data_IF_342924342800
#
_entry.id   IF_342924342800
#
_cell.length_a   1.000
_cell.length_b   1.000
_cell.length_c   1.000
_cell.angle_alpha   90.00
_cell.angle_beta   90.00
_cell.angle_gamma   90.00
#
_symmetry.space_group_name_H-M   'P 1'
#
loop_
_entity.id
_entity.type
_entity.pdbx_description
1 polymer ?
#
# COMPACT_ATOMS: atom_id res chain seq x y z
N UNK A 1 -6.90 -8.23 17.11
CA UNK A 1 -8.12 -7.64 16.78
C UNK A 1 -8.17 -6.21 16.84
N UNK A 2 -8.51 -5.59 15.01
CA UNK A 2 -8.21 -4.22 14.70
C UNK A 2 -9.61 -3.62 15.38
N UNK A 3 -9.05 -2.39 15.77
CA UNK A 3 -9.72 -1.12 16.55
C UNK A 3 -10.94 -0.95 15.80
N UNK A 4 -10.66 -0.43 14.27
CA UNK A 4 -11.11 -0.56 12.89
C UNK A 4 -12.37 -1.36 12.95
N UNK A 5 -12.48 -3.11 13.52
CA UNK A 5 -12.96 -4.21 13.70
C UNK A 5 -14.41 -3.80 15.13
N UNK A 6 -13.78 -3.09 15.88
CA UNK A 6 -14.92 -3.11 17.03
C UNK A 6 -15.40 -1.81 17.11
N UNK A 7 -14.80 -0.87 16.45
CA UNK A 7 -15.41 0.30 16.15
C UNK A 7 -16.49 -0.30 15.24
N UNK A 8 -16.92 -0.88 14.28
CA UNK A 8 -17.80 -1.36 13.72
C UNK A 8 -18.73 -2.49 14.43
N UNK A 9 -18.87 -2.52 15.21
CA UNK A 9 -19.38 -3.83 16.19
C UNK A 9 -20.33 -2.69 17.26
N UNK A 10 -20.70 -1.40 17.40
CA UNK A 10 -21.34 -0.85 17.76
C UNK A 10 -21.58 -0.12 19.34
N UNK A 11 -19.98 0.83 19.59
CA UNK A 11 -20.05 1.72 20.17
C UNK A 11 -20.89 2.36 19.76
N UNK A 12 -21.48 3.40 20.61
CA UNK A 12 -22.35 4.80 20.20
C UNK A 12 -20.88 5.60 20.38
N UNK A 13 -20.26 6.08 19.26
CA UNK A 13 -19.46 7.25 19.18
C UNK A 13 -20.00 8.65 19.42
N UNK A 14 -19.70 9.39 20.34
CA UNK A 14 -20.03 11.03 20.79
C UNK A 14 -19.94 11.51 19.29
N UNK A 15 -21.23 12.44 18.64
CA UNK A 15 -21.19 12.82 17.22
C UNK A 15 -20.26 13.88 16.90
N UNK A 16 -19.11 14.28 17.86
CA UNK A 16 -17.77 15.01 17.55
C UNK A 16 -16.88 13.69 17.25
N UNK A 17 -16.51 12.56 17.49
CA UNK A 17 -16.37 11.69 17.28
C UNK A 17 -16.22 10.97 15.66
N UNK A 18 -17.36 11.17 15.54
CA UNK A 18 -18.14 11.02 14.32
C UNK A 18 -17.49 11.91 13.41
N UNK A 19 -17.45 13.16 13.33
CA UNK A 19 -17.02 14.20 12.55
C UNK A 19 -15.72 14.17 12.06
N UNK A 20 -14.82 13.47 13.40
CA UNK A 20 -13.48 13.65 13.90
C UNK A 20 -13.25 12.35 12.50
N UNK A 21 -13.79 11.24 12.79
CA UNK A 21 -13.46 10.18 12.03
C UNK A 21 -13.58 10.23 10.30
N UNK A 22 -14.88 11.38 9.88
CA UNK A 22 -15.05 11.65 8.73
C UNK A 22 -13.84 12.38 7.91
N UNK A 23 -13.42 12.86 8.90
CA UNK A 23 -12.17 13.36 8.63
C UNK A 23 -10.67 12.71 8.27
N UNK A 24 -10.78 12.27 8.98
CA UNK A 24 -9.70 11.61 9.12
C UNK A 24 -9.51 10.14 8.00
N UNK A 25 -8.73 10.60 6.75
CA UNK A 25 -9.01 9.33 5.97
C UNK A 25 -8.52 7.98 6.27
N UNK A 26 -8.67 7.23 5.60
CA UNK A 26 -8.39 5.45 6.19
C UNK A 26 -7.10 5.23 5.43
N UNK A 27 -6.19 5.08 7.36
CA UNK A 27 -4.64 4.90 7.21
C UNK A 27 -4.66 3.67 7.03
N UNK A 28 -3.53 2.81 6.81
CA UNK A 28 -3.10 1.51 7.39
C UNK A 28 -2.72 1.52 8.66
N UNK A 29 -2.92 0.55 9.51
CA UNK A 29 -2.36 0.40 10.25
C UNK A 29 -1.10 0.07 10.50
N UNK A 30 -0.42 1.26 11.69
CA UNK A 30 1.44 0.88 11.62
C UNK A 30 1.70 -0.72 11.93
N UNK A 31 3.08 -1.16 11.58
CA UNK A 31 2.88 -2.57 11.86
C UNK A 31 3.63 -2.47 13.25
N UNK A 32 2.83 -3.10 13.96
CA UNK A 32 3.17 -3.65 16.15
C UNK A 32 4.39 -4.80 16.36
N UNK A 33 4.92 -4.46 15.67
CA UNK A 33 6.19 -6.02 16.04
C UNK A 33 7.52 -4.77 15.78
N UNK A 34 8.38 -5.07 16.72
CA UNK A 34 9.64 -4.42 16.87
C UNK A 34 11.22 -4.61 16.09
N UNK A 35 11.58 -4.00 15.78
CA UNK A 35 12.89 -3.76 14.30
C UNK A 35 13.41 -4.99 14.31
N UNK A 36 13.92 -5.99 15.71
CA UNK A 36 14.45 -7.06 15.94
C UNK A 36 13.63 -8.09 15.78
N UNK A 37 12.19 -8.22 15.74
CA UNK A 37 11.33 -9.17 15.35
C UNK A 37 11.32 -9.06 13.92
N UNK A 38 11.19 -8.02 13.41
CA UNK A 38 11.21 -7.73 12.07
C UNK A 38 12.56 -8.08 11.57
N UNK A 39 13.93 -7.85 11.71
CA UNK A 39 15.18 -8.49 11.21
C UNK A 39 15.07 -10.08 11.31
N UNK A 40 14.20 -10.46 12.21
CA UNK A 40 14.81 -12.06 12.70
C UNK A 40 13.61 -12.83 11.24
N UNK A 41 12.35 -12.03 11.24
CA UNK A 41 11.50 -12.60 10.27
C UNK A 41 12.77 -13.01 8.83
N UNK A 42 12.98 -11.33 8.58
CA UNK A 42 13.42 -11.08 7.46
C UNK A 42 14.88 -12.22 7.62
N UNK A 43 15.55 -12.43 8.46
CA UNK A 43 16.40 -13.89 7.92
C UNK A 43 15.98 -15.08 7.61
N UNK A 44 14.80 -15.08 8.62
CA UNK A 44 14.23 -16.36 8.16
C UNK A 44 13.81 -16.84 6.63
N UNK A 45 13.17 -15.97 6.30
CA UNK A 45 12.95 -15.94 4.50
C UNK A 45 13.98 -15.62 4.29
N UNK A 46 15.38 -14.83 4.31
CA UNK A 46 16.18 -15.02 3.42
C UNK A 46 16.86 -16.57 3.81
N UNK A 47 17.32 -16.95 4.73
CA UNK A 47 17.65 -18.39 5.09
C UNK A 47 16.57 -19.67 4.18
N UNK A 48 15.60 -19.65 4.06
CA UNK A 48 14.40 -20.20 3.35
C UNK A 48 14.78 -20.22 2.16
N UNK A 49 15.54 -19.24 1.35
CA UNK A 49 15.82 -19.07 -0.03
C UNK A 49 17.14 -19.21 -0.09
N UNK A 50 18.15 -19.15 0.44
CA UNK A 50 19.47 -19.61 0.56
C UNK A 50 19.95 -18.28 -0.06
N UNK A 51 19.28 -17.49 0.91
CA UNK A 51 19.93 -15.69 0.68
C UNK A 51 20.74 -15.41 1.86
N UNK A 52 21.63 -14.75 1.55
CA UNK A 52 22.57 -14.25 2.67
C UNK A 52 21.82 -13.37 3.66
N UNK A 53 22.33 -13.59 4.63
CA UNK A 53 21.04 -12.91 6.03
C UNK A 53 21.74 -11.65 5.75
N UNK A 54 20.51 -10.74 6.18
CA UNK A 54 20.86 -9.35 6.60
C UNK A 54 21.54 -8.75 7.45
N UNK A 55 22.27 -7.78 8.08
CA UNK A 55 22.82 -7.86 9.49
C UNK A 55 21.99 -6.58 10.41
N UNK A 56 21.46 -6.00 9.38
CA UNK A 56 20.22 -4.79 9.83
C UNK A 56 19.09 -4.43 8.82
N UNK A 57 18.48 -3.87 9.32
CA UNK A 57 16.92 -3.11 8.47
C UNK A 57 17.46 -2.45 7.86
N UNK A 58 17.09 -1.96 6.57
CA UNK A 58 17.20 -0.91 6.10
C UNK A 58 16.15 0.30 5.91
N UNK A 59 16.37 1.40 6.23
CA UNK A 59 15.13 2.12 6.08
C UNK A 59 15.30 3.41 4.93
N UNK A 60 14.39 3.67 4.55
CA UNK A 60 14.40 5.15 3.15
C UNK A 60 14.66 6.15 3.94
N UNK A 61 15.69 6.86 2.91
CA UNK A 61 15.93 8.13 3.10
C UNK A 61 15.49 8.84 3.75
N UNK A 62 15.55 10.06 4.11
CA UNK A 62 14.39 11.44 4.97
C UNK A 62 13.21 11.02 5.23
N UNK A 63 12.80 9.77 5.26
CA UNK A 63 11.87 9.28 6.06
C UNK A 63 11.82 8.81 7.13
N UNK A 64 11.24 9.23 8.68
CA UNK A 64 11.41 8.22 9.83
C UNK A 64 10.95 6.96 10.47
N UNK A 65 10.08 6.66 9.46
CA UNK A 65 8.96 5.54 9.20
C UNK A 65 8.79 4.61 8.79
N UNK A 66 8.53 3.73 8.55
CA UNK A 66 8.99 2.54 7.38
C UNK A 66 10.68 1.68 7.52
N UNK A 67 10.34 0.62 6.25
CA UNK A 67 11.24 0.04 6.09
C UNK A 67 11.61 -0.36 4.53
N UNK A 68 12.77 -0.64 4.08
CA UNK A 68 13.28 -0.55 2.61
C UNK A 68 13.74 -2.09 2.55
N UNK A 69 12.54 -2.93 1.99
CA UNK A 69 12.68 -4.58 1.73
C UNK A 69 12.71 -4.44 0.20
N UNK A 70 13.80 -5.10 -0.59
CA UNK A 70 13.93 -5.76 -1.91
C UNK A 70 13.50 -7.19 -1.80
N UNK A 71 12.69 -6.98 -3.10
CA UNK A 71 12.06 -8.28 -3.52
C UNK A 71 12.89 -8.80 -5.21
N UNK A 72 13.65 -9.67 -5.15
CA UNK A 72 14.05 -9.92 -6.74
C UNK A 72 13.54 -11.33 -7.19
N UNK A 73 13.13 -10.96 -8.30
CA UNK A 73 12.29 -12.11 -9.29
C UNK A 73 12.89 -11.81 -10.52
N UNK A 74 13.14 -12.57 -11.27
CA UNK A 74 13.27 -12.94 -12.62
C UNK A 74 11.96 -12.21 -13.99
N UNK A 75 12.75 -11.80 -14.75
CA UNK A 75 11.36 -11.44 -15.85
C UNK A 75 10.98 -12.84 -16.43
N UNK A 76 9.37 -12.13 -16.06
CA UNK A 76 8.38 -13.54 -16.69
C UNK A 76 7.59 -14.61 -15.41
N UNK A 77 8.39 -14.08 -14.47
CA UNK A 77 8.16 -15.09 -12.92
C UNK A 77 6.76 -15.05 -12.04
N UNK A 78 5.89 -13.84 -12.94
CA UNK A 78 4.99 -13.30 -12.42
C UNK A 78 5.39 -12.08 -11.11
N UNK A 79 6.02 -11.07 -11.30
CA UNK A 79 6.24 -10.01 -10.35
C UNK A 79 4.98 -9.30 -10.26
N UNK A 80 4.36 -9.20 -11.24
CA UNK A 80 2.85 -8.62 -11.13
C UNK A 80 1.90 -9.02 -10.23
N UNK A 81 1.79 -10.66 -10.52
CA UNK A 81 0.36 -11.06 -9.91
C UNK A 81 1.29 -11.29 -8.50
N UNK A 82 2.25 -11.61 -8.14
CA UNK A 82 3.09 -11.61 -6.41
C UNK A 82 2.91 -10.21 -6.12
N UNK A 83 2.85 -9.19 -6.51
CA UNK A 83 2.58 -8.14 -5.49
C UNK A 83 1.06 -7.33 -5.47
N UNK A 84 0.60 -8.06 -6.14
CA UNK A 84 -1.04 -7.78 -6.52
C UNK A 84 -1.17 -8.65 -5.35
N UNK A 85 -1.18 -9.77 -5.45
CA UNK A 85 -1.48 -10.89 -4.32
C UNK A 85 -0.99 -10.84 -3.02
N UNK A 86 0.16 -9.80 -2.84
CA UNK A 86 0.68 -9.48 -1.42
C UNK A 86 -0.24 -8.17 -0.69
N UNK A 87 -1.02 -7.31 -1.78
CA UNK A 87 -1.93 -6.68 -1.24
C UNK A 87 -3.15 -6.95 -0.34
N UNK A 88 -3.91 -8.03 -1.26
CA UNK A 88 -5.15 -8.80 -0.40
C UNK A 88 -4.50 -9.38 0.57
N UNK A 89 -3.51 -10.26 0.88
CA UNK A 89 -3.09 -10.82 1.76
C UNK A 89 -2.67 -9.64 3.06
N UNK A 90 -1.59 -8.71 2.57
CA UNK A 90 -1.76 -7.47 3.85
C UNK A 90 -3.07 -6.95 4.49
N UNK A 91 -3.99 -6.76 3.23
CA UNK A 91 -5.40 -6.37 3.92
C UNK A 91 -6.28 -7.53 4.57
N UNK A 92 -6.00 -9.01 4.00
CA UNK A 92 -6.74 -10.10 5.34
C UNK A 92 -6.24 -9.93 6.45
N UNK A 93 -4.78 -10.16 6.78
CA UNK A 93 -3.78 -9.86 7.73
C UNK A 93 -3.73 -8.90 8.73
N UNK A 94 -3.71 -7.47 8.43
CA UNK A 94 -3.55 -5.91 8.81
C UNK A 94 -4.56 -5.38 8.58
N UNK A 95 -5.30 -5.93 7.69
CA UNK A 95 -6.55 -4.18 7.28
C UNK A 95 -6.17 -3.20 6.71
N UNK A 96 -5.01 -3.70 6.11
CA UNK A 96 -4.38 -2.36 5.00
C UNK A 96 -5.31 -2.24 3.63
N UNK A 97 -5.51 -0.75 3.20
CA UNK A 97 -6.48 -1.07 1.99
C UNK A 97 -5.78 -0.11 1.32
N UNK A 98 -4.91 0.89 1.27
CA UNK A 98 -3.91 2.37 0.89
C UNK A 98 -2.63 1.14 0.68
N UNK A 99 -2.07 1.77 -1.16
CA UNK A 99 -1.11 0.80 -1.27
C UNK A 99 -0.90 2.20 -2.94
N UNK A 100 0.49 2.06 -2.69
CA UNK A 100 1.38 2.94 -3.77
C UNK A 100 2.32 2.23 -4.99
N UNK A 101 1.75 1.99 -6.13
CA UNK A 101 3.08 1.32 -6.75
C UNK A 101 3.54 2.77 -7.73
N UNK A 102 5.31 2.77 -7.69
CA UNK A 102 5.95 3.76 -8.68
C UNK A 102 6.71 2.78 -9.32
N UNK A 103 6.56 3.17 -10.73
CA UNK A 103 7.19 2.55 -11.74
C UNK A 103 7.68 3.74 -12.71
N UNK A 104 8.95 2.86 -13.22
CA UNK A 104 10.08 4.06 -13.70
C UNK A 104 9.21 4.78 -15.20
N UNK A 105 8.44 3.76 -15.65
CA UNK A 105 7.85 4.76 -16.98
C UNK A 105 6.27 4.82 -17.01
N UNK A 106 5.94 5.82 -18.11
CA UNK A 106 4.59 5.63 -18.37
C UNK A 106 3.86 4.70 -19.10
N UNK A 107 4.54 3.28 -20.16
CA UNK A 107 4.38 2.20 -20.28
C UNK A 107 4.48 1.30 -19.34
N UNK A 108 4.73 1.14 -18.65
CA UNK A 108 4.86 -0.02 -17.73
C UNK A 108 3.41 0.61 -16.71
N UNK A 109 3.78 1.67 -16.06
CA UNK A 109 2.28 2.49 -15.69
C UNK A 109 0.49 1.44 -16.10
N UNK A 110 0.69 1.64 -17.32
CA UNK A 110 -0.27 1.56 -18.33
C UNK A 110 -0.28 -0.49 -18.28
N UNK A 111 0.95 -1.07 -18.67
CA UNK A 111 0.84 -2.55 -18.26
C UNK A 111 0.03 -2.98 -16.97
N UNK A 112 1.06 -2.46 -15.80
CA UNK A 112 0.36 -2.46 -14.43
C UNK A 112 -1.08 -2.22 -14.36
N UNK A 113 -1.54 -1.33 -14.66
CA UNK A 113 -3.03 -0.80 -14.65
C UNK A 113 -3.83 -2.19 -15.17
N UNK A 114 -2.95 -2.19 -16.77
CA UNK A 114 -4.00 -3.41 -17.63
C UNK A 114 -4.17 -4.92 -16.23
N UNK A 115 -3.01 -5.28 -15.93
CA UNK A 115 -2.81 -6.30 -15.07
C UNK A 115 -4.09 -6.72 -14.00
N UNK A 116 -4.11 -5.25 -13.29
CA UNK A 116 -4.92 -5.23 -12.17
C UNK A 116 -6.53 -5.48 -12.45
N UNK A 117 -6.89 -5.09 -14.13
CA UNK A 117 -8.47 -5.29 -14.88
C UNK A 117 -8.38 -7.04 -15.40
N UNK A 118 -7.36 -7.72 -15.53
CA UNK A 118 -6.88 -8.50 -16.38
C UNK A 118 -7.18 -10.03 -14.81
N UNK A 119 -6.82 -9.48 -14.11
CA UNK A 119 -6.46 -10.34 -12.80
C UNK A 119 -7.84 -10.62 -11.60
N UNK A 120 -8.42 -9.36 -11.78
CA UNK A 120 -9.58 -8.82 -11.13
C UNK A 120 -10.77 -10.41 -10.75
N UNK A 121 -11.04 -10.73 -11.67
CA UNK A 121 -12.22 -11.71 -11.19
C UNK A 121 -11.39 -13.18 -10.77
N UNK A 122 -10.39 -13.13 -11.25
CA UNK A 122 -9.42 -14.52 -10.33
C UNK A 122 -9.07 -14.19 -8.63
N UNK A 123 -8.81 -12.53 -8.11
CA UNK A 123 -8.56 -12.18 -6.95
C UNK A 123 -9.57 -12.28 -6.35
N UNK A 124 -10.54 -11.92 -6.98
CA UNK A 124 -12.44 -11.64 -6.35
C UNK A 124 -12.99 -12.82 -5.99
N UNK A 125 -12.67 -13.74 -7.11
CA UNK A 125 -12.93 -15.50 -6.40
C UNK A 125 -11.68 -15.83 -5.18
N UNK A 126 -10.85 -15.62 -4.97
CA UNK A 126 -10.01 -16.00 -3.97
C UNK A 126 -10.16 -15.32 -3.03
N UNK A 127 -10.27 -14.06 -3.01
CA UNK A 127 -10.31 -13.15 -1.31
C UNK A 127 -11.64 -12.59 -1.01
N UNK A 128 -12.54 -12.89 -1.85
CA UNK A 128 -14.28 -11.69 -1.97
C UNK A 128 -13.90 -10.63 -1.88
N UNK A 129 -13.24 -9.83 -2.71
CA UNK A 129 -13.20 -8.20 -2.14
C UNK A 129 -12.41 -8.06 -3.73
N UNK A 130 -12.50 -6.49 -4.47
CA UNK A 130 -11.72 -6.24 -5.24
C UNK A 130 -10.89 -5.11 -5.15
N UNK A 131 -9.28 -4.94 -5.24
CA UNK A 131 -8.42 -3.48 -5.57
C UNK A 131 -9.13 -2.61 -6.81
N UNK A 132 -9.07 -1.49 -6.16
CA UNK A 132 -9.80 -0.45 -7.19
C UNK A 132 -8.04 0.44 -7.31
N UNK A 133 -7.78 0.17 -8.57
CA UNK A 133 -6.37 0.72 -9.40
C UNK A 133 -7.06 2.23 -9.60
N UNK A 134 -6.49 3.09 -9.74
CA UNK A 134 -6.44 4.42 -10.19
C UNK A 134 -4.95 5.04 -11.04
N UNK A 135 -4.46 5.71 -11.86
CA UNK A 135 -3.24 6.35 -12.27
C UNK A 135 -3.64 7.45 -11.56
N UNK A 136 -2.50 7.90 -10.88
CA UNK A 136 -2.33 9.29 -10.54
C UNK A 136 -2.06 10.32 -11.72
N UNK A 137 -2.90 10.88 -11.72
CA UNK A 137 -3.51 12.61 -12.38
C UNK A 137 -3.05 13.68 -11.92
N UNK A 138 -2.04 14.61 -11.74
CA UNK A 138 -2.07 15.69 -11.00
C UNK A 138 -2.97 16.76 -11.36
N UNK A 139 -4.09 16.66 -13.06
CA UNK A 139 -5.20 17.65 -13.26
C UNK A 139 -6.17 16.88 -12.51
N UNK A 140 -6.43 15.96 -11.60
CA UNK A 140 -6.99 15.73 -11.24
C UNK A 140 -6.78 15.28 -9.52
N UNK A 141 -6.93 16.55 -8.99
CA UNK A 141 -6.50 16.30 -7.48
C UNK A 141 -7.66 15.55 -6.50
N UNK A 142 -8.90 15.99 -6.86
CA UNK A 142 -9.83 14.90 -6.17
C UNK A 142 -9.56 13.39 -6.29
N UNK A 143 -8.51 12.57 -7.31
CA UNK A 143 -8.36 11.49 -7.23
C UNK A 143 -7.85 10.69 -6.06
N UNK A 144 -6.94 12.17 -5.33
CA UNK A 144 -6.22 11.48 -4.06
C UNK A 144 -6.71 11.57 -2.81
N UNK A 145 -7.59 12.85 -2.73
CA UNK A 145 -9.02 13.03 -1.86
C UNK A 145 -9.94 11.80 -1.75
N UNK A 146 -10.43 11.40 -2.55
CA UNK A 146 -10.94 10.07 -2.48
C UNK A 146 -9.79 8.74 -2.53
N UNK A 147 -8.71 8.32 -2.66
CA UNK A 147 -7.73 7.37 -2.14
C UNK A 147 -7.42 7.70 -0.60
N UNK A 148 -7.51 8.61 -0.14
CA UNK A 148 -7.44 8.57 1.02
C UNK A 148 -8.93 8.35 2.01
N UNK A 149 -9.91 8.81 1.48
CA UNK A 149 -11.06 8.94 2.41
C UNK A 149 -11.95 7.18 2.14
N UNK A 150 -11.25 6.56 1.14
CA UNK A 150 -12.28 5.33 0.27
C UNK A 150 -11.60 3.96 1.67
N UNK A 151 -12.83 3.65 2.40
CA UNK A 151 -12.79 2.06 2.85
C UNK A 151 -12.04 1.13 2.00
N UNK A 152 -12.48 0.80 0.65
CA UNK A 152 -12.10 0.05 -0.14
C UNK A 152 -10.45 0.20 -0.42
N UNK A 153 -10.02 -1.29 -0.58
CA UNK A 153 -8.52 -1.18 -0.86
C UNK A 153 -8.45 -0.99 -2.56
N UNK A 154 -7.31 0.28 -2.20
CA UNK A 154 -7.31 1.21 -3.25
C UNK A 154 -6.14 1.10 -3.55
N UNK A 155 -5.42 1.53 -4.81
CA UNK A 155 -3.71 1.65 -5.49
C UNK A 155 -3.92 2.62 -5.99
N UNK A 156 -3.07 3.04 -5.78
CA UNK A 156 -2.45 4.49 -6.68
C UNK A 156 -0.83 4.11 -7.52
N UNK A 157 -1.54 3.88 -8.44
CA UNK A 157 0.03 4.06 -9.92
C UNK A 157 0.30 5.00 -10.34
N UNK A 158 1.78 5.61 -9.97
CA UNK A 158 2.72 7.09 -10.47
C UNK A 158 3.57 6.31 -11.02
N UNK A 159 4.43 7.11 -12.27
CA UNK A 159 5.87 7.04 -12.57
C UNK A 159 6.77 7.53 -11.44
N UNK A 160 7.60 7.63 -11.61
CA UNK A 160 8.72 8.41 -10.69
C UNK A 160 9.29 9.81 -11.58
N UNK A 161 8.80 10.02 -12.87
CA UNK A 161 8.69 11.53 -12.78
C UNK A 161 7.76 12.61 -11.88
N UNK A 162 6.61 11.76 -11.93
CA UNK A 162 5.40 12.42 -11.30
C UNK A 162 5.58 12.36 -9.92
N UNK A 163 6.05 11.34 -9.34
CA UNK A 163 6.31 11.17 -7.80
C UNK A 163 7.40 12.33 -7.66
N UNK A 164 8.27 12.44 -8.09
CA UNK A 164 9.72 13.43 -7.75
C UNK A 164 9.42 14.87 -8.42
N UNK A 165 7.88 15.22 -9.39
CA UNK A 165 7.92 16.33 -9.15
C UNK A 165 8.11 17.45 -8.30
N UNK A 166 8.85 18.88 -8.67
CA UNK A 166 9.40 19.10 -6.93
C UNK A 166 7.86 20.34 -7.79
N UNK A 167 6.89 20.51 -7.09
CA UNK A 167 5.83 21.56 -6.95
C UNK A 167 4.84 21.47 -6.26
N UNK A 168 3.86 22.13 -5.96
CA UNK A 168 2.43 22.64 -5.31
C UNK A 168 2.21 20.90 -5.31
N UNK A 169 1.90 20.08 -5.97
CA UNK A 169 1.23 18.52 -6.07
C UNK A 169 2.12 17.97 -5.98
N UNK A 170 3.53 17.76 -5.88
CA UNK A 170 4.55 17.13 -4.97
C UNK A 170 4.25 17.15 -3.24
N UNK A 171 3.98 18.38 -3.14
CA UNK A 171 3.57 18.59 -1.67
C UNK A 171 2.79 18.37 -1.01
N UNK A 172 1.78 18.19 -1.77
CA UNK A 172 0.06 17.51 -1.67
C UNK A 172 0.26 15.90 -1.62
N UNK A 173 1.06 15.24 -2.18
CA UNK A 173 1.27 13.88 -2.42
C UNK A 173 1.72 13.49 -0.88
N UNK A 174 2.96 14.52 -0.41
CA UNK A 174 3.37 14.18 0.52
C UNK A 174 2.75 14.52 1.98
N UNK A 175 2.09 15.80 1.63
CA UNK A 175 0.97 16.05 3.01
C UNK A 175 -0.25 15.16 3.07
N UNK A 176 -0.64 14.35 1.74
CA UNK A 176 -1.68 13.16 1.88
C UNK A 176 -1.41 12.28 2.50
N UNK A 177 0.38 11.73 2.09
CA UNK A 177 0.68 10.41 2.75
C UNK A 177 1.47 10.20 4.01
N UNK A 178 1.51 11.82 4.59
CA UNK A 178 2.40 11.56 6.01
C UNK A 178 0.82 12.06 7.32
#
# INVERSE_FOLDING_TARGET
>A
INKAKQLAQGVVANTLELELMENIGYRNTPIQITDNQILENLKRVQFANDIPESTQLERPKGLNLGYNLTIEMETGTGKTYTYIRSMFELNKEFGWSKFIIIVPSIAIREGVYKSFEVTQDHFQEIYQHKITPFIYNSSRPQDIENFASDSRISVMIINTQAFNATGKDARRIKMELD
#
